data_IF_096790575122
#
_entry.id   IF_096790575122
#
_cell.length_a   1.000
_cell.length_b   1.000
_cell.length_c   1.000
_cell.angle_alpha   90.00
_cell.angle_beta   90.00
_cell.angle_gamma   90.00
#
_symmetry.space_group_name_H-M   'P 1'
#
loop_
_entity.id
_entity.type
_entity.pdbx_description
1 polymer ?
#
# COMPACT_ATOMS: atom_id res chain seq x y z
N UNK A 1 17.41 -10.57 -1.98
CA UNK A 1 16.37 -9.74 -1.73
C UNK A 1 16.62 -8.71 -0.75
N UNK A 2 16.56 -7.48 -1.70
CA UNK A 2 16.24 -6.00 -1.01
C UNK A 2 15.57 -5.25 -0.42
N UNK A 3 15.56 -4.43 0.88
CA UNK A 3 14.54 -4.12 1.74
C UNK A 3 14.36 -2.73 1.58
N UNK A 4 14.30 -1.46 0.78
CA UNK A 4 14.21 -0.34 0.91
C UNK A 4 13.63 0.59 1.96
N UNK A 5 14.19 1.10 2.68
CA UNK A 5 13.31 2.32 3.50
C UNK A 5 13.08 3.55 3.16
N UNK A 6 12.31 4.30 2.70
CA UNK A 6 11.86 5.69 2.94
C UNK A 6 12.28 6.46 3.74
N UNK A 7 13.36 6.38 4.52
CA UNK A 7 13.78 7.21 5.57
C UNK A 7 14.45 8.75 4.96
N UNK A 8 13.83 9.27 4.92
CA UNK A 8 14.77 11.14 4.84
C UNK A 8 15.98 11.14 4.77
N UNK A 9 16.54 11.72 4.39
CA UNK A 9 17.79 12.21 5.00
C UNK A 9 17.58 12.22 6.61
N UNK A 10 19.07 12.38 7.24
CA UNK A 10 18.95 12.29 8.62
C UNK A 10 18.36 13.22 9.14
N UNK A 11 18.20 14.82 8.31
CA UNK A 11 17.19 15.34 8.50
C UNK A 11 15.99 15.96 7.99
N UNK A 12 15.18 15.28 7.74
CA UNK A 12 14.19 15.36 6.56
C UNK A 12 13.13 14.41 7.46
N UNK A 13 11.98 14.50 8.36
CA UNK A 13 11.30 14.19 8.90
C UNK A 13 9.95 13.69 7.86
N UNK A 14 9.69 14.30 6.46
CA UNK A 14 8.75 13.56 5.75
C UNK A 14 9.15 12.81 4.90
N UNK A 15 8.22 11.65 5.11
CA UNK A 15 8.66 10.45 4.33
C UNK A 15 7.89 10.44 3.32
N UNK A 16 8.59 11.38 2.24
CA UNK A 16 8.23 11.39 0.91
C UNK A 16 8.81 11.26 -0.13
N UNK A 17 9.21 10.61 -1.65
CA UNK A 17 9.90 11.28 -2.58
C UNK A 17 8.32 11.01 -3.59
N UNK A 18 9.35 11.78 -4.79
CA UNK A 18 8.92 11.43 -6.11
C UNK A 18 9.65 11.58 -6.91
N UNK A 19 9.84 10.84 -7.96
CA UNK A 19 10.37 11.21 -9.69
C UNK A 19 9.97 10.69 -10.58
N UNK A 20 10.90 11.25 -11.62
CA UNK A 20 10.89 10.31 -13.04
C UNK A 20 11.39 9.09 -13.17
N UNK A 21 11.24 8.30 -13.78
CA UNK A 21 12.72 7.34 -14.34
C UNK A 21 12.23 6.83 -16.01
N UNK A 22 13.29 6.29 -16.39
CA UNK A 22 13.12 5.55 -17.72
C UNK A 22 14.15 4.42 -17.49
N UNK A 23 13.45 3.40 -17.85
CA UNK A 23 13.98 2.05 -17.26
C UNK A 23 13.65 1.05 -18.36
N UNK A 24 15.07 0.40 -18.68
CA UNK A 24 15.02 -0.87 -19.84
C UNK A 24 15.13 -2.17 -19.21
N UNK A 25 15.16 -3.47 -19.66
CA UNK A 25 15.54 -4.55 -18.73
C UNK A 25 15.11 -4.94 -17.81
N UNK A 26 15.10 -5.23 -16.96
CA UNK A 26 14.92 -5.99 -15.38
C UNK A 26 15.35 -5.42 -14.27
N UNK A 27 14.41 -5.19 -13.48
CA UNK A 27 14.65 -4.61 -11.77
C UNK A 27 14.13 -5.85 -10.95
N UNK A 28 15.04 -6.33 -9.97
CA UNK A 28 14.86 -7.32 -9.28
C UNK A 28 14.20 -7.24 -7.97
N UNK A 29 13.57 -8.76 -7.51
CA UNK A 29 13.11 -8.83 -6.16
C UNK A 29 13.08 -7.93 -5.33
N UNK A 30 12.23 -7.08 -4.88
CA UNK A 30 12.30 -6.13 -3.82
C UNK A 30 11.36 -5.98 -3.17
N UNK A 31 11.73 -5.13 -1.67
CA UNK A 31 10.61 -5.15 -0.44
C UNK A 31 10.86 -4.04 -0.39
N UNK A 32 10.24 -3.12 0.59
CA UNK A 32 9.93 -1.82 1.01
C UNK A 32 8.99 -1.39 2.17
N UNK A 33 8.72 -0.42 3.50
CA UNK A 33 8.10 -0.25 4.36
C UNK A 33 7.66 0.92 4.15
N UNK A 34 7.21 1.25 2.48
CA UNK A 34 6.67 2.75 2.23
C UNK A 34 5.42 2.17 1.18
N UNK A 35 4.23 2.73 0.77
CA UNK A 35 3.54 2.87 -0.25
C UNK A 35 4.73 3.38 -1.46
N UNK A 36 4.47 2.27 -2.57
CA UNK A 36 4.91 2.92 -3.80
C UNK A 36 3.95 3.24 -4.77
N UNK A 37 3.47 4.45 -5.48
CA UNK A 37 2.54 4.35 -6.37
C UNK A 37 3.19 4.74 -7.66
N UNK A 38 3.40 3.71 -8.67
CA UNK A 38 4.02 4.08 -10.50
C UNK A 38 2.54 4.65 -10.61
N UNK A 39 2.86 5.10 -11.84
CA UNK A 39 2.04 5.85 -13.03
C UNK A 39 2.78 5.60 -14.36
N UNK A 40 2.29 4.92 -15.23
CA UNK A 40 3.51 5.13 -16.49
C UNK A 40 2.91 6.12 -17.14
N UNK A 41 4.20 6.71 -17.69
CA UNK A 41 3.42 7.74 -18.88
C UNK A 41 3.72 6.92 -20.50
N UNK A 42 4.65 6.32 -20.44
CA UNK A 42 5.07 5.60 -21.75
C UNK A 42 5.71 4.04 -21.60
N UNK A 43 6.01 3.83 -22.68
CA UNK A 43 6.74 2.27 -22.85
C UNK A 43 5.64 1.22 -22.36
N UNK A 44 6.70 -0.21 -21.79
CA UNK A 44 5.63 -0.82 -22.07
C UNK A 44 6.74 -2.00 -21.09
N UNK A 45 6.39 -2.91 -20.36
CA UNK A 45 6.72 -3.98 -19.17
C UNK A 45 6.17 -4.41 -18.65
N UNK A 46 6.40 -5.51 -17.52
CA UNK A 46 5.80 -6.53 -16.82
C UNK A 46 6.02 -5.73 -15.32
N UNK A 47 4.65 -5.65 -14.24
CA UNK A 47 4.89 -5.31 -12.99
C UNK A 47 4.71 -6.68 -12.79
N UNK A 48 5.87 -7.27 -11.58
CA UNK A 48 5.49 -9.01 -10.95
C UNK A 48 5.37 -8.91 -9.45
N UNK A 49 4.75 -9.41 -9.20
CA UNK A 49 3.95 -9.74 -7.34
C UNK A 49 4.18 -11.39 -6.71
N UNK A 50 4.51 -11.79 -5.74
CA UNK A 50 4.32 -13.62 -5.61
C UNK A 50 3.04 -14.40 -6.18
N UNK A 51 1.64 -13.08 -6.74
CA UNK A 51 0.78 -13.97 -7.19
C UNK A 51 0.34 -13.26 -8.28
N UNK A 52 1.02 -12.60 -8.69
CA UNK A 52 0.17 -11.47 -9.90
C UNK A 52 1.65 -10.86 -11.20
N UNK A 53 0.97 -10.85 -12.42
CA UNK A 53 1.83 -9.94 -13.22
C UNK A 53 1.20 -9.50 -14.20
N UNK A 54 1.24 -8.38 -14.26
CA UNK A 54 0.83 -7.44 -14.75
C UNK A 54 1.26 -6.46 -16.09
N UNK A 55 1.00 -6.18 -16.85
CA UNK A 55 1.42 -5.90 -18.02
C UNK A 55 1.20 -3.96 -17.79
N UNK A 56 2.33 -3.08 -18.03
CA UNK A 56 2.34 -1.63 -18.14
C UNK A 56 2.46 -1.32 -19.76
N UNK A 57 2.09 -0.58 -19.48
CA UNK A 57 1.75 0.52 -20.55
C UNK A 57 1.29 2.27 -20.26
N UNK A 58 1.27 3.01 -20.88
CA UNK A 58 0.69 4.03 -20.88
C UNK A 58 -0.69 4.47 -20.43
N UNK A 59 -0.64 5.21 -18.95
CA UNK A 59 -1.46 4.99 -18.25
C UNK A 59 -2.23 4.20 -17.03
N UNK A 60 -1.12 3.06 -16.73
CA UNK A 60 -1.27 1.92 -16.09
C UNK A 60 -0.85 2.77 -14.87
N UNK A 61 -1.69 2.19 -13.77
CA UNK A 61 -1.13 2.73 -12.01
C UNK A 61 -1.14 1.63 -11.87
N UNK A 62 -0.34 1.75 -10.89
CA UNK A 62 0.12 0.05 -9.72
C UNK A 62 0.73 1.04 -8.18
N UNK A 63 0.00 0.23 -7.33
CA UNK A 63 -0.15 0.76 -6.43
C UNK A 63 0.80 -0.74 -5.17
N UNK A 64 1.75 -0.59 -4.54
CA UNK A 64 2.28 -1.57 -3.85
C UNK A 64 2.70 -1.27 -2.65
N UNK A 65 1.30 -1.76 -1.70
CA UNK A 65 1.70 -1.56 0.34
C UNK A 65 2.75 -2.27 -0.17
N UNK A 66 3.56 -1.65 1.63
CA UNK A 66 4.20 -3.00 2.10
C UNK A 66 3.13 -3.79 2.82
N UNK A 67 3.66 -4.85 3.22
CA UNK A 67 5.24 -5.60 3.13
C UNK A 67 5.02 -5.82 1.67
N UNK A 68 4.68 -5.78 0.56
CA UNK A 68 4.46 -6.60 -0.30
C UNK A 68 5.89 -6.39 -1.28
N UNK A 69 6.41 -8.02 -1.81
CA UNK A 69 7.96 -8.11 -2.21
C UNK A 69 7.45 -8.34 -4.15
N UNK A 70 8.02 -7.30 -5.01
CA UNK A 70 7.49 -6.97 -6.13
C UNK A 70 9.43 -7.39 -7.36
N UNK A 71 8.98 -6.92 -8.62
CA UNK A 71 10.08 -6.50 -9.34
C UNK A 71 9.03 -6.52 -10.34
N UNK A 72 10.33 -5.83 -11.62
CA UNK A 72 9.97 -5.45 -12.68
C UNK A 72 10.61 -6.23 -14.19
N UNK A 73 9.84 -6.78 -14.94
CA UNK A 73 10.62 -7.51 -16.28
C UNK A 73 10.49 -6.99 -17.19
N UNK A 74 10.78 -7.34 -18.80
CA UNK A 74 10.81 -6.99 -20.00
C UNK A 74 10.72 -5.13 -19.79
N UNK A 75 11.07 -4.22 -19.43
CA UNK A 75 11.11 -3.17 -20.11
C UNK A 75 11.42 -2.79 -20.64
N UNK A 76 10.78 -1.84 -21.69
CA UNK A 76 11.83 -1.34 -22.75
C UNK A 76 10.83 0.70 -23.02
N UNK A 77 12.42 1.13 -22.72
CA UNK A 77 11.60 2.73 -22.68
C UNK A 77 10.43 3.25 -21.86
N UNK A 78 10.09 2.09 -20.42
CA UNK A 78 9.50 2.59 -19.77
C UNK A 78 9.55 3.65 -18.72
N UNK A 79 8.63 4.88 -19.21
CA UNK A 79 8.75 6.14 -18.90
C UNK A 79 7.54 5.97 -17.47
N UNK A 80 8.01 5.92 -15.88
CA UNK A 80 7.36 6.21 -14.84
C UNK A 80 7.16 7.45 -13.88
N UNK A 81 6.26 7.51 -13.13
CA UNK A 81 6.52 8.68 -12.07
C UNK A 81 6.52 7.62 -11.27
N UNK A 82 7.00 7.55 -9.63
CA UNK A 82 7.78 6.29 -8.76
C UNK A 82 6.93 7.91 -8.03
N UNK A 83 6.32 7.78 -7.16
CA UNK A 83 6.05 8.58 -5.66
C UNK A 83 6.15 6.92 -4.36
N UNK A 84 7.19 7.36 -3.74
CA UNK A 84 6.74 6.82 -2.18
C UNK A 84 6.77 7.72 -1.09
N UNK A 85 5.74 7.11 -0.25
CA UNK A 85 4.83 7.77 1.12
C UNK A 85 4.57 7.35 1.67
N UNK A 86 4.53 7.62 2.95
CA UNK A 86 3.54 6.79 4.52
C UNK A 86 2.32 6.95 4.36
N UNK A 87 1.73 5.70 3.98
CA UNK A 87 0.15 5.80 3.52
C UNK A 87 -0.37 6.22 5.11
N UNK A 88 0.02 5.64 6.00
CA UNK A 88 -0.89 5.57 7.29
C UNK A 88 -0.65 7.14 7.73
N UNK A 89 0.53 7.80 7.60
CA UNK A 89 0.30 9.62 7.96
C UNK A 89 -0.28 10.33 7.28
N UNK A 90 -0.50 9.79 5.80
CA UNK A 90 -1.55 10.44 4.99
C UNK A 90 -3.47 9.64 5.75
N UNK A 91 -3.00 8.77 6.07
CA UNK A 91 -4.54 8.30 6.15
C UNK A 91 -5.07 8.96 7.77
N UNK A 92 -4.21 9.32 8.40
CA UNK A 92 -4.26 9.82 9.83
C UNK A 92 -5.08 11.57 9.72
N UNK A 93 -4.37 12.13 8.28
CA UNK A 93 -5.08 13.44 8.07
C UNK A 93 -6.70 13.96 7.51
N UNK A 94 -7.15 12.44 7.07
CA UNK A 94 -8.04 12.38 6.42
C UNK A 94 -8.97 10.96 6.61
N UNK A 95 -10.36 11.45 7.84
CA UNK A 95 -11.43 10.22 7.91
C UNK A 95 -11.97 9.52 6.79
N UNK A 96 -12.48 10.50 6.20
CA UNK A 96 -13.14 10.34 4.61
C UNK A 96 -12.81 9.27 3.56
N UNK A 97 -11.46 9.84 3.33
CA UNK A 97 -10.82 9.24 2.70
C UNK A 97 -9.87 7.94 3.13
N UNK A 98 -9.78 7.68 4.18
CA UNK A 98 -9.48 6.51 5.35
C UNK A 98 -10.74 4.83 4.47
N UNK A 99 -12.40 6.18 4.32
CA UNK A 99 -13.32 5.45 4.58
C UNK A 99 -13.90 4.95 3.01
N UNK A 100 -13.19 5.63 2.32
CA UNK A 100 -13.39 5.66 0.90
C UNK A 100 -13.21 4.09 0.18
N UNK A 101 -14.06 3.20 -0.06
CA UNK A 101 -14.06 2.22 -0.92
C UNK A 101 -12.78 2.01 -1.84
N UNK A 102 -12.83 3.06 -2.48
CA UNK A 102 -11.92 3.38 -3.78
C UNK A 102 -10.63 3.11 -3.53
N UNK A 103 -10.39 4.22 -2.47
CA UNK A 103 -9.02 4.59 -1.71
C UNK A 103 -8.58 3.17 -1.19
N UNK A 104 -9.01 2.21 -0.28
CA UNK A 104 -8.88 1.03 0.21
C UNK A 104 -8.58 0.15 -0.82
N UNK A 105 -9.39 0.13 -2.04
CA UNK A 105 -9.36 -1.32 -2.89
C UNK A 105 -7.77 -0.43 -3.66
N UNK A 106 -7.35 0.25 -3.83
CA UNK A 106 -6.64 0.78 -5.02
C UNK A 106 -4.89 0.85 -3.96
N UNK A 107 -5.36 1.29 -2.91
CA UNK A 107 -4.00 1.93 -1.78
C UNK A 107 -3.61 0.89 -0.82
N UNK A 108 -4.86 0.60 0.33
CA UNK A 108 -4.55 -0.90 1.44
C UNK A 108 -4.69 -1.92 0.62
N UNK A 109 -5.76 -2.67 -0.01
CA UNK A 109 -5.67 -3.61 -0.62
C UNK A 109 -6.59 -3.92 -1.35
N UNK A 110 -6.35 -4.12 -2.63
CA UNK A 110 -6.99 -4.43 -3.69
C UNK A 110 -7.98 -6.35 -3.75
N UNK A 111 -9.49 -5.73 -3.66
CA UNK A 111 -9.80 -7.10 -3.62
C UNK A 111 -9.53 -8.46 -5.05
N UNK A 112 -9.42 -9.20 -4.36
CA UNK A 112 -9.42 -10.20 -6.05
C UNK A 112 -10.56 -10.26 -6.60
N UNK A 113 -11.74 -9.55 -6.40
CA UNK A 113 -12.89 -9.62 -7.41
C UNK A 113 -13.16 -8.67 -7.68
N UNK A 114 -12.06 -7.19 -7.80
CA UNK A 114 -12.76 -6.50 -7.85
C UNK A 114 -10.95 -6.13 -9.15
N UNK A 115 -9.89 -6.80 -8.79
CA UNK A 115 -9.32 -7.38 -9.99
C UNK A 115 -9.69 -8.12 -11.26
N UNK A 116 -11.01 -9.10 -10.78
CA UNK A 116 -11.16 -9.78 -12.26
C UNK A 116 -11.85 -8.49 -12.77
N UNK A 117 -12.89 -7.94 -11.82
CA UNK A 117 -14.05 -7.05 -12.93
C UNK A 117 -13.31 -5.71 -13.37
N UNK A 118 -12.18 -5.29 -13.33
CA UNK A 118 -11.42 -4.15 -13.86
C UNK A 118 -10.51 -4.79 -15.27
N UNK A 119 -11.15 -5.92 -15.50
CA UNK A 119 -10.62 -6.88 -16.64
C UNK A 119 -9.04 -7.63 -16.46
N UNK A 120 -9.23 -7.76 -14.64
CA UNK A 120 -7.52 -8.68 -14.14
C UNK A 120 -6.91 -7.58 -14.20
N UNK A 121 -6.27 -6.17 -14.14
CA UNK A 121 -5.43 -5.95 -13.96
C UNK A 121 -5.12 -4.72 -13.12
N UNK A 122 -4.01 -3.81 -13.15
CA UNK A 122 -3.99 -2.74 -12.71
C UNK A 122 -4.88 -1.23 -13.27
N UNK A 123 -5.25 -0.06 -12.32
CA UNK A 123 -5.99 0.52 -12.71
C UNK A 123 -5.55 1.29 -14.18
N UNK A 124 -6.10 1.53 -14.90
CA UNK A 124 -6.06 2.25 -16.39
C UNK A 124 -6.52 3.52 -16.27
N UNK A 125 -6.01 4.32 -16.76
CA UNK A 125 -6.51 5.92 -17.37
C UNK A 125 -6.53 6.18 -18.39
N UNK A 126 -7.32 6.81 -18.87
CA UNK A 126 -7.74 7.37 -20.34
C UNK A 126 -6.41 8.74 -20.47
N UNK A 127 -6.66 9.04 -21.55
CA UNK A 127 -6.02 10.37 -21.60
C UNK A 127 -5.70 11.79 -21.05
N UNK A 128 -7.40 12.00 -20.73
CA UNK A 128 -7.46 13.01 -20.01
C UNK A 128 -7.49 12.51 -18.61
N UNK A 129 -7.57 11.46 -18.21
CA UNK A 129 -7.32 11.09 -16.63
C UNK A 129 -5.43 11.69 -16.02
N UNK A 130 -4.90 10.26 -17.17
CA UNK A 130 -3.52 10.63 -17.24
C UNK A 130 -2.85 12.24 -17.29
N UNK A 131 -3.62 12.89 -18.10
CA UNK A 131 -3.03 14.29 -18.21
C UNK A 131 -3.03 14.99 -16.65
N UNK A 132 -4.63 15.19 -16.15
CA UNK A 132 -4.72 15.18 -14.70
C UNK A 132 -3.72 15.07 -13.64
N UNK A 133 -3.50 13.55 -13.64
CA UNK A 133 -2.94 13.10 -12.89
C UNK A 133 -1.32 13.41 -12.83
N UNK A 134 -0.90 13.42 -14.13
CA UNK A 134 0.66 13.89 -14.41
C UNK A 134 0.46 15.65 -13.80
N UNK A 135 -0.34 16.52 -13.95
CA UNK A 135 -0.80 17.68 -13.91
C UNK A 135 0.16 17.86 -12.37
N UNK A 136 -0.85 17.09 -11.03
CA UNK A 136 -0.78 16.88 -10.24
C UNK A 136 0.59 16.05 -9.27
N UNK A 137 1.38 15.56 -10.45
CA UNK A 137 2.65 14.60 -10.19
C UNK A 137 3.99 15.91 -10.58
N UNK A 138 3.84 17.05 -11.58
CA UNK A 138 4.56 17.67 -11.82
C UNK A 138 4.79 18.51 -10.40
N UNK A 139 3.81 19.09 -10.03
CA UNK A 139 3.77 20.05 -8.89
C UNK A 139 4.35 19.24 -8.04
N UNK A 140 4.08 18.01 -7.27
CA UNK A 140 4.58 17.63 -5.93
C UNK A 140 5.94 17.04 -6.34
N UNK A 141 6.70 16.62 -7.55
CA UNK A 141 7.98 16.85 -8.11
C UNK A 141 8.87 17.73 -7.88
N UNK A 142 8.45 18.91 -8.44
CA UNK A 142 8.76 20.12 -8.45
C UNK A 142 8.72 20.79 -6.75
N UNK A 143 8.21 20.80 -6.17
CA UNK A 143 7.86 21.23 -4.40
C UNK A 143 9.26 19.79 -3.92
N UNK A 144 8.83 19.39 -4.09
CA UNK A 144 9.76 18.21 -3.68
C UNK A 144 11.26 18.58 -3.98
N UNK A 145 11.58 18.82 -4.75
CA UNK A 145 13.07 19.40 -5.59
C UNK A 145 13.21 20.61 -4.88
N UNK A 146 12.71 21.63 -5.15
CA UNK A 146 12.69 23.09 -4.49
C UNK A 146 13.09 23.50 -3.73
N UNK A 147 11.70 22.47 -2.38
CA UNK A 147 11.83 22.66 -0.90
C UNK A 147 11.32 23.98 -0.54
N UNK A 148 10.70 24.89 -0.89
CA UNK A 148 10.34 26.11 -0.79
C UNK A 148 9.66 25.98 0.61
N UNK A 149 9.99 26.94 1.43
CA UNK A 149 8.81 27.26 2.66
C UNK A 149 7.13 26.49 2.46
N UNK A 150 6.22 25.80 3.00
CA UNK A 150 5.37 25.22 2.84
C UNK A 150 5.37 23.95 1.63
N UNK A 151 6.60 23.64 1.44
CA UNK A 151 6.42 22.60 0.54
C UNK A 151 5.43 21.47 0.68
N UNK A 152 6.15 21.34 2.09
CA UNK A 152 5.37 19.86 3.02
C UNK A 152 3.94 19.69 2.64
N UNK A 153 3.02 21.43 3.07
CA UNK A 153 1.76 21.35 3.02
C UNK A 153 1.44 20.85 1.47
N UNK A 154 1.70 21.78 0.62
CA UNK A 154 1.33 21.89 -1.13
C UNK A 154 1.18 20.29 -1.28
N UNK A 155 2.35 19.29 -1.24
CA UNK A 155 2.69 17.73 -1.83
C UNK A 155 1.64 17.33 -0.97
N UNK A 156 1.54 17.66 0.42
CA UNK A 156 0.30 16.63 1.59
C UNK A 156 -1.02 16.72 0.23
N UNK A 157 -1.26 18.15 0.56
CA UNK A 157 -2.50 18.25 -0.25
C UNK A 157 -2.57 17.81 -1.75
N UNK A 158 -1.93 17.96 -2.60
CA UNK A 158 -1.71 17.25 -3.71
C UNK A 158 -1.75 15.37 -3.67
N UNK A 159 -1.10 15.28 -2.78
CA UNK A 159 -1.34 13.52 -2.80
C UNK A 159 -2.43 13.38 -2.15
N UNK A 160 -3.08 14.01 -1.20
CA UNK A 160 -4.54 14.00 -1.00
C UNK A 160 -5.32 14.07 -1.95
N UNK A 161 -5.34 15.17 -2.76
CA UNK A 161 -5.91 15.09 -3.73
C UNK A 161 -5.43 14.34 -4.94
N UNK A 162 -4.68 14.00 -5.82
CA UNK A 162 -4.33 12.44 -6.25
C UNK A 162 -5.22 11.43 -5.97
N UNK A 163 -4.54 10.91 -5.04
CA UNK A 163 -5.51 9.49 -3.94
C UNK A 163 -6.94 9.40 -4.31
N UNK A 164 -7.44 10.59 -3.72
CA UNK A 164 -8.85 10.56 -3.66
C UNK A 164 -9.22 10.66 -5.57
N UNK A 165 -8.79 11.51 -6.19
CA UNK A 165 -9.04 11.62 -7.84
C UNK A 165 -8.78 10.34 -8.16
N UNK A 166 -7.93 9.22 -8.03
CA UNK A 166 -7.43 7.54 -8.24
C UNK A 166 -8.26 6.56 -7.99
N UNK A 167 -8.84 7.35 -6.66
CA UNK A 167 -9.76 6.35 -6.06
C UNK A 167 -11.40 6.08 -6.87
N UNK A 168 -11.85 7.08 -7.45
CA UNK A 168 -12.94 7.55 -8.21
C UNK A 168 -12.76 7.22 -9.30
N UNK A 169 -11.58 6.74 -9.95
CA UNK A 169 -11.04 6.04 -11.55
C UNK A 169 -11.03 5.20 -11.32
N UNK A 170 -10.70 4.61 -9.89
CA UNK A 170 -10.73 3.35 -9.69
C UNK A 170 -12.21 2.26 -9.51
N UNK A 171 -12.89 2.80 -8.39
CA UNK A 171 -14.56 2.44 -8.42
C UNK A 171 -15.36 2.61 -9.14
N UNK A 172 -16.01 2.58 -10.27
CA UNK A 172 -17.42 3.02 -10.64
C UNK A 172 -18.52 2.65 -9.55
N UNK A 173 -19.01 3.87 -9.44
CA UNK A 173 -20.12 3.77 -8.19
C UNK A 173 -21.24 2.73 -8.38
N UNK A 174 -21.74 2.23 -7.54
CA UNK A 174 -22.72 1.00 -7.36
C UNK A 174 -22.59 -0.46 -8.26
N UNK A 175 -21.09 -0.80 -7.56
CA UNK A 175 -20.95 -2.62 -7.72
C UNK A 175 -22.07 -3.34 -6.31
N UNK A 176 -22.33 -4.23 -6.67
CA UNK A 176 -22.30 -5.53 -5.17
C UNK A 176 -21.59 -5.51 -4.57
N UNK A 177 -20.49 -5.55 -5.19
CA UNK A 177 -19.38 -6.08 -4.14
C UNK A 177 -18.81 -3.98 -3.57
N UNK A 178 -19.08 -3.16 -3.85
CA UNK A 178 -19.15 -1.93 -3.40
C UNK A 178 -19.92 -1.60 -1.80
N UNK A 179 -21.12 -2.47 -1.82
CA UNK A 179 -21.95 -2.76 -0.98
C UNK A 179 -21.81 -3.26 0.13
N UNK A 180 -20.71 -4.95 -0.33
CA UNK A 180 -20.46 -5.41 0.70
C UNK A 180 -19.32 -4.62 1.49
N UNK A 181 -18.43 -3.62 0.86
CA UNK A 181 -17.15 -3.32 1.15
C UNK A 181 -17.69 -2.05 2.61
N UNK A 182 -18.83 -1.51 2.12
CA UNK A 182 -19.14 -0.65 3.09
C UNK A 182 -19.87 -1.15 4.29
N UNK A 183 -20.30 -2.37 3.90
CA UNK A 183 -20.66 -2.77 5.18
C UNK A 183 -19.92 -3.47 6.11
N UNK A 184 -18.49 -4.50 5.57
CA UNK A 184 -17.52 -5.00 6.41
C UNK A 184 -16.65 -3.44 6.74
N UNK A 185 -16.67 -2.63 6.32
CA UNK A 185 -15.94 -1.01 6.37
C UNK A 185 -15.53 -1.00 7.88
N UNK A 186 -16.55 -0.85 8.84
CA UNK A 186 -16.33 -0.69 9.99
C UNK A 186 -15.24 -1.69 11.24
N UNK A 187 -15.38 -2.22 10.82
CA UNK A 187 -14.90 -3.85 11.32
C UNK A 187 -13.73 -3.72 10.70
N UNK A 188 -13.09 -3.42 9.49
CA UNK A 188 -11.60 -3.39 9.16
C UNK A 188 -10.96 -2.23 9.74
N UNK A 189 -11.87 -0.87 9.78
CA UNK A 189 -11.12 -0.06 10.52
C UNK A 189 -10.60 -0.29 11.70
N UNK A 190 -11.57 -0.96 12.74
CA UNK A 190 -11.58 -1.62 13.65
C UNK A 190 -10.37 -2.25 13.86
N UNK A 191 -9.91 -2.98 13.34
CA UNK A 191 -9.17 -3.95 13.35
C UNK A 191 -7.70 -3.05 13.39
N UNK A 192 -7.79 -2.29 12.32
CA UNK A 192 -6.47 -1.01 12.00
C UNK A 192 -6.09 -0.68 13.05
N UNK A 193 -7.48 0.41 14.02
CA UNK A 193 -7.28 0.90 15.02
C UNK A 193 -6.93 -0.24 16.10
N UNK A 194 -6.87 -1.30 16.22
CA UNK A 194 -6.86 -1.70 17.75
C UNK A 194 -5.89 -3.10 17.21
N UNK A 195 -5.03 -3.00 16.49
CA UNK A 195 -4.19 -4.05 16.14
C UNK A 195 -3.39 -4.55 17.58
N UNK A 196 -3.40 -4.03 18.36
CA UNK A 196 -2.57 -4.32 19.61
C UNK A 196 -3.29 -5.35 20.29
N UNK A 197 -4.66 -5.37 20.31
CA UNK A 197 -5.56 -5.96 21.11
C UNK A 197 -5.77 -7.29 20.28
N UNK A 198 -6.44 -8.56 21.13
CA UNK A 198 -7.15 -9.38 21.13
C UNK A 198 -8.28 -9.03 20.18
N UNK A 199 -8.36 -9.80 19.16
CA UNK A 199 -10.02 -9.68 17.98
C UNK A 199 -10.34 -10.70 17.85
N UNK A 200 -11.39 -11.05 18.16
CA UNK A 200 -12.00 -12.11 17.71
C UNK A 200 -13.11 -11.72 16.41
N UNK A 201 -13.16 -12.58 15.73
CA UNK A 201 -14.26 -12.68 13.98
C UNK A 201 -15.65 -12.81 14.63
N UNK A 202 -16.07 -13.52 15.31
CA UNK A 202 -17.41 -13.05 16.28
C UNK A 202 -17.98 -11.97 16.32
N UNK A 203 -16.66 -11.48 17.23
CA UNK A 203 -17.25 -9.75 17.91
C UNK A 203 -17.47 -8.88 16.36
N UNK A 204 -16.41 -8.71 15.40
CA UNK A 204 -16.45 -8.39 13.91
C UNK A 204 -17.73 -8.23 13.76
N UNK A 205 -18.18 -9.43 13.40
CA UNK A 205 -19.47 -10.11 12.91
C UNK A 205 -20.73 -9.60 13.32
N UNK A 206 -20.55 -9.54 15.04
CA UNK A 206 -21.78 -8.70 15.70
C UNK A 206 -21.65 -7.03 15.08
N UNK A 207 -20.73 -6.70 15.04
CA UNK A 207 -20.79 -5.62 15.47
C UNK A 207 -21.47 -4.75 13.76
N UNK A 208 -21.53 -5.54 12.54
CA UNK A 208 -22.08 -5.61 11.56
C UNK A 208 -23.25 -5.84 10.88
N UNK A 209 -23.64 -6.71 12.31
CA UNK A 209 -25.17 -7.54 12.03
C UNK A 209 -25.22 -9.06 11.20
N UNK A 210 -24.02 -9.75 11.23
CA UNK A 210 -23.92 -11.02 10.24
C UNK A 210 -23.53 -12.21 11.62
N UNK A 211 -24.16 -13.19 10.84
CA UNK A 211 -23.61 -14.20 11.76
C UNK A 211 -21.70 -13.97 11.22
N UNK A 212 -20.88 -15.27 11.67
CA UNK A 212 -19.73 -15.26 11.27
C UNK A 212 -19.48 -15.69 10.54
N UNK A 213 -20.60 -17.27 9.98
CA UNK A 213 -20.05 -17.74 8.48
C UNK A 213 -20.30 -16.67 7.38
N UNK A 214 -21.48 -15.83 7.15
CA UNK A 214 -21.63 -14.48 6.16
C UNK A 214 -20.51 -13.76 6.32
N UNK A 215 -19.65 -13.40 7.62
CA UNK A 215 -18.71 -12.30 7.73
C UNK A 215 -17.64 -12.75 7.00
N UNK A 216 -17.30 -13.84 7.48
CA UNK A 216 -16.02 -14.82 6.58
C UNK A 216 -16.17 -14.92 5.04
N UNK A 217 -17.38 -14.86 4.62
CA UNK A 217 -17.55 -15.57 3.37
C UNK A 217 -17.52 -13.86 2.46
N UNK A 218 -17.89 -13.20 3.63
CA UNK A 218 -18.54 -11.47 2.56
C UNK A 218 -16.62 -10.75 2.84
N UNK A 219 -16.12 -11.41 3.99
CA UNK A 219 -14.57 -10.84 3.83
C UNK A 219 -13.97 -11.32 3.24
N UNK A 220 -13.83 -12.82 2.76
CA UNK A 220 -13.13 -13.13 1.09
C UNK A 220 -13.33 -12.65 0.37
N UNK A 221 -14.73 -12.78 -0.04
CA UNK A 221 -15.18 -12.16 -1.46
C UNK A 221 -14.32 -10.64 -1.67
N UNK A 222 -15.01 -10.07 -0.83
CA UNK A 222 -13.93 -8.28 -0.77
C UNK A 222 -12.83 -8.57 -0.95
N UNK A 223 -11.83 -9.64 0.42
CA UNK A 223 -10.39 -9.45 0.17
C UNK A 223 -9.52 -10.06 0.01
N UNK A 224 -10.03 -11.31 -0.42
CA UNK A 224 -9.95 -12.65 -0.87
C UNK A 224 -8.99 -13.46 0.23
N UNK A 225 -9.05 -13.34 1.52
CA UNK A 225 -8.46 -13.72 2.76
C UNK A 225 -9.35 -13.55 3.13
N UNK A 226 -9.00 -15.16 4.68
CA UNK A 226 -9.86 -14.88 5.88
C UNK A 226 -9.55 -13.36 6.86
N UNK A 227 -10.84 -12.72 7.44
CA UNK A 227 -10.83 -12.10 8.66
C UNK A 227 -9.18 -12.31 9.57
N UNK A 228 -8.88 -13.15 9.78
CA UNK A 228 -7.39 -13.48 11.25
C UNK A 228 -5.94 -13.54 9.97
N UNK A 229 -6.24 -13.64 8.91
CA UNK A 229 -4.96 -14.00 7.57
C UNK A 229 -4.79 -11.95 7.62
N UNK A 230 -6.35 -11.59 6.93
CA UNK A 230 -6.08 -9.89 7.10
C UNK A 230 -5.32 -9.25 8.52
N UNK A 231 -5.63 -9.31 9.42
CA UNK A 231 -5.03 -8.67 10.42
C UNK A 231 -4.05 -9.18 10.93
N UNK A 232 -3.24 -10.63 10.43
CA UNK A 232 -1.92 -11.25 10.34
C UNK A 232 -1.44 -9.94 9.52
N UNK A 233 -1.93 -9.74 8.41
CA UNK A 233 -1.03 -8.73 7.26
C UNK A 233 -0.81 -7.51 7.71
N UNK A 234 -1.61 -6.70 8.42
CA UNK A 234 -2.22 -5.68 9.11
C UNK A 234 -0.43 -5.43 10.02
N UNK A 235 -0.95 -6.52 11.12
CA UNK A 235 -0.21 -6.75 12.71
C UNK A 235 1.83 -6.97 12.00
N UNK A 236 2.11 -7.74 10.61
CA UNK A 236 3.20 -7.79 9.97
C UNK A 236 3.63 -6.26 9.38
N UNK A 237 2.65 -5.65 8.88
CA UNK A 237 2.99 -4.26 8.16
C UNK A 237 3.56 -3.33 9.19
N UNK A 238 2.12 -3.41 10.51
CA UNK A 238 3.20 -2.15 11.77
C UNK A 238 4.59 -2.88 12.09
N UNK A 239 4.57 -4.18 12.45
CA UNK A 239 5.90 -4.94 12.73
C UNK A 239 7.10 -4.16 11.37
N UNK A 240 6.79 -3.78 10.26
CA UNK A 240 7.84 -3.38 9.29
C UNK A 240 8.45 -2.02 9.30
N UNK A 241 6.99 -1.16 10.04
CA UNK A 241 7.08 0.54 10.25
C UNK A 241 7.58 0.67 11.64
N UNK A 242 7.98 -0.11 12.75
CA UNK A 242 8.29 -0.16 13.89
C UNK A 242 9.84 -0.53 13.85
N UNK A 243 10.28 -1.20 13.04
CA UNK A 243 11.65 -1.72 12.82
C UNK A 243 12.58 -0.78 11.78
N UNK A 244 11.27 -0.51 11.02
CA UNK A 244 12.06 0.86 9.94
C UNK A 244 12.25 2.22 10.99
N UNK A 245 11.39 2.81 11.85
CA UNK A 245 11.49 3.84 12.34
C UNK A 245 12.68 3.55 13.95
N UNK A 246 12.54 2.25 14.46
CA UNK A 246 13.90 2.30 15.19
C UNK A 246 12.93 2.35 16.58
N UNK A 247 11.45 2.77 16.33
CA UNK A 247 11.03 3.33 17.50
C UNK A 247 11.07 2.30 18.99
N UNK A 248 11.38 1.11 18.86
CA UNK A 248 11.69 -0.03 19.93
C UNK A 248 12.41 -1.27 19.82
N UNK A 249 12.55 -1.89 20.92
CA UNK A 249 13.76 -3.23 20.65
C UNK A 249 12.85 -4.05 19.93
N UNK A 250 13.51 -4.46 18.96
CA UNK A 250 12.88 -5.86 18.25
C UNK A 250 12.35 -7.16 18.95
N UNK A 251 12.89 -6.70 20.13
CA UNK A 251 12.09 -7.74 21.07
C UNK A 251 11.24 -7.38 21.49
N UNK A 252 10.28 -6.20 21.45
CA UNK A 252 9.20 -5.70 22.32
C UNK A 252 8.16 -6.03 20.39
N UNK A 253 8.71 -6.16 19.73
CA UNK A 253 7.46 -5.55 18.20
C UNK A 253 6.88 -6.18 18.13
N UNK A 254 6.56 -7.70 18.80
CA UNK A 254 5.64 -8.57 18.84
C UNK A 254 4.12 -8.18 19.36
N UNK A 255 4.74 -7.79 20.74
CA UNK A 255 3.67 -7.42 21.63
C UNK A 255 2.81 -6.54 20.99
N UNK A 256 4.00 -5.09 20.34
CA UNK A 256 3.19 -3.73 19.57
C UNK A 256 2.71 -3.97 19.09
N UNK A 257 2.50 -5.38 18.27
CA UNK A 257 1.74 -5.27 17.40
C UNK A 257 0.91 -6.41 17.22
N UNK A 258 0.09 -6.57 18.59
CA UNK A 258 -0.36 -7.95 19.04
C UNK A 258 -0.40 -9.05 19.04
N UNK A 259 0.74 -9.93 18.90
CA UNK A 259 0.94 -10.98 18.22
C UNK A 259 0.89 -11.81 20.04
N UNK A 260 0.49 -12.84 19.93
CA UNK A 260 0.20 -14.04 21.17
C UNK A 260 1.75 -14.00 22.25
N UNK A 261 2.68 -14.63 21.08
CA UNK A 261 4.00 -14.86 21.71
C UNK A 261 4.68 -14.71 20.57
N UNK A 262 6.00 -14.42 20.77
CA UNK A 262 7.44 -14.08 19.55
C UNK A 262 7.51 -15.13 18.84
N UNK A 263 8.11 -16.36 18.94
CA UNK A 263 7.47 -17.62 18.13
C UNK A 263 6.83 -17.59 17.02
N UNK A 264 5.38 -17.03 16.98
CA UNK A 264 4.32 -17.51 16.54
C UNK A 264 4.65 -16.15 14.90
N UNK A 265 5.10 -14.97 15.83
CA UNK A 265 5.45 -13.79 15.22
C UNK A 265 6.18 -13.97 14.06
N UNK A 266 7.61 -14.52 14.87
CA UNK A 266 8.59 -15.07 14.37
C UNK A 266 8.47 -15.82 12.82
N UNK A 267 7.70 -17.13 12.79
CA UNK A 267 7.18 -18.07 12.06
C UNK A 267 6.53 -17.42 11.15
N UNK A 268 5.13 -16.23 11.76
CA UNK A 268 4.62 -15.48 10.24
C UNK A 268 5.69 -14.46 9.43
N UNK A 269 6.11 -13.99 10.08
CA UNK A 269 7.36 -13.23 9.39
C UNK A 269 7.85 -13.29 8.35
N UNK A 270 8.56 -14.72 8.71
CA UNK A 270 9.38 -15.04 8.15
C UNK A 270 8.66 -16.26 6.96
N UNK A 271 7.38 -16.50 7.16
CA UNK A 271 6.68 -17.14 5.65
C UNK A 271 5.85 -16.17 4.85
N UNK A 272 6.36 -15.19 5.51
CA UNK A 272 5.62 -13.83 4.49
C UNK A 272 6.87 -13.12 3.93
N UNK A 273 7.87 -12.90 4.51
CA UNK A 273 8.86 -12.05 4.13
C UNK A 273 10.35 -12.88 3.59
N UNK A 274 10.10 -14.01 3.50
CA UNK A 274 11.42 -15.33 3.44
C UNK A 274 12.26 -15.10 4.17
N UNK A 275 12.46 -14.31 5.42
CA UNK A 275 13.27 -13.97 6.45
C UNK A 275 13.07 -13.29 7.08
N UNK A 276 13.82 -13.49 8.82
CA UNK A 276 13.42 -13.41 9.65
C UNK A 276 13.04 -11.67 10.21
N UNK A 277 12.88 -11.47 11.26
CA UNK A 277 12.45 -9.62 11.84
C UNK A 277 14.03 -9.23 12.30
N UNK A 278 15.00 -9.89 12.16
CA UNK A 278 16.06 -9.20 12.73
C UNK A 278 17.03 -9.13 11.43
N UNK A 279 16.79 -10.25 10.61
CA UNK A 279 17.71 -9.85 9.21
C UNK A 279 16.61 -9.10 8.22
N UNK A 280 15.43 -8.69 8.29
CA UNK A 280 15.02 -7.50 7.77
C UNK A 280 15.25 -6.25 8.56
N UNK A 281 15.62 -5.97 9.29
CA UNK A 281 16.25 -5.04 10.00
C UNK A 281 17.58 -4.63 10.14
N UNK A 282 17.95 -5.68 9.51
CA UNK A 282 19.27 -5.20 9.26
C UNK A 282 19.97 -5.22 7.84
N UNK A 283 18.41 -5.29 6.72
CA UNK A 283 18.16 -5.16 5.38
C UNK A 283 17.97 -4.13 4.81
N UNK A 284 17.68 -3.28 6.02
CA UNK A 284 16.81 -1.50 5.57
C UNK A 284 17.88 -0.94 4.74
N UNK A 285 17.81 -0.69 3.74
CA UNK A 285 18.42 0.03 2.93
C UNK A 285 18.04 1.81 3.16
N UNK A 286 18.53 2.88 3.05
CA UNK A 286 18.05 4.32 2.66
C UNK A 286 17.16 4.25 1.02
N UNK A 287 16.26 4.78 0.66
CA UNK A 287 15.62 4.31 -0.52
C UNK A 287 16.14 5.58 -1.18
N UNK A 288 17.28 6.56 -1.22
CA UNK A 288 17.51 7.76 -1.61
C UNK A 288 19.20 7.06 -2.76
N UNK A 289 18.99 6.48 -3.67
CA UNK A 289 20.22 6.90 -4.44
C UNK A 289 20.38 8.62 -5.17
N UNK A 290 21.46 8.62 -4.70
CA UNK A 290 22.06 9.92 -5.41
C UNK A 290 22.09 9.81 -6.98
#
# INVERSE_FOLDING_TARGET
MQVYDITARPDDTFPFSAETSCMNGFFPDHAHNYTELIVVLDGTGWHCSENERCRLGSGTVVTVPPPLTHRMEEMEDLRIYVLKFDLNGLMACDYDLKNDPGFRSLFVQCPPALRRQNTGGPLMLDTDQLAHVTDLLAVMTKEFRERRPGYKVIIRTHLLALTAYLSRCFLPTQSSLSLQMEKILPTVTYMEENLHRSIRVPELAEQVFLSTRQYDRIFKEVYGTSPNAYLTQLRLSRACQLMAARSCLLGEIWEKCGFTDNPFFYKKFKAVFGITPREYQQRLVPSIRD
#
